data_IF_989116537067
#
_entry.id   IF_989116537067
#
_cell.length_a   1.000
_cell.length_b   1.000
_cell.length_c   1.000
_cell.angle_alpha   90.00
_cell.angle_beta   90.00
_cell.angle_gamma   90.00
#
_symmetry.space_group_name_H-M   'P 1'
#
loop_
_entity.id
_entity.type
_entity.pdbx_description
1 polymer ?
#
# COMPACT_ATOMS: atom_id res chain seq x y z
N UNK A 1 0.83 14.70 25.31
CA UNK A 1 1.83 14.45 24.47
C UNK A 1 3.22 14.39 24.57
N UNK A 2 3.71 13.46 23.80
CA UNK A 2 5.27 13.29 24.44
C UNK A 2 6.02 13.93 23.67
N UNK A 3 5.80 14.45 22.31
CA UNK A 3 6.03 15.13 21.13
C UNK A 3 6.26 14.35 20.23
N UNK A 4 5.99 12.88 19.79
CA UNK A 4 6.29 12.55 18.71
C UNK A 4 5.58 12.67 17.56
N UNK A 5 6.17 12.95 16.15
CA UNK A 5 5.77 13.31 14.77
C UNK A 5 5.13 12.28 14.39
N UNK A 6 5.14 11.01 14.38
CA UNK A 6 4.90 9.91 13.47
C UNK A 6 5.11 8.64 14.74
N UNK A 7 4.35 7.27 14.48
CA UNK A 7 4.50 6.47 14.87
C UNK A 7 4.17 4.99 13.89
N UNK A 8 5.48 4.16 14.25
CA UNK A 8 5.59 3.17 13.30
C UNK A 8 4.43 1.93 13.53
N UNK A 9 3.99 1.62 12.26
CA UNK A 9 2.76 1.03 12.45
C UNK A 9 3.17 -0.64 12.26
N UNK A 10 2.72 -1.74 12.66
CA UNK A 10 3.06 -3.07 12.11
C UNK A 10 1.67 -3.61 11.22
N UNK A 11 0.93 -2.60 10.05
CA UNK A 11 0.30 -3.37 9.22
C UNK A 11 0.72 -4.36 8.40
N UNK A 12 1.92 -4.40 8.11
CA UNK A 12 2.07 -5.65 6.82
C UNK A 12 1.90 -6.89 8.36
N UNK A 13 1.19 -7.19 9.68
CA UNK A 13 1.08 -7.85 10.37
C UNK A 13 -0.47 -7.77 10.51
N UNK A 14 -1.35 -7.05 10.34
CA UNK A 14 -2.55 -6.72 10.62
C UNK A 14 -3.65 -7.74 9.65
N UNK A 15 -4.06 -8.40 10.04
CA UNK A 15 -5.17 -8.98 9.36
C UNK A 15 -6.69 -8.14 9.35
N UNK A 16 -7.01 -7.70 7.96
CA UNK A 16 -7.92 -6.79 7.90
C UNK A 16 -9.06 -7.64 7.51
N UNK A 17 -9.29 -8.67 7.79
CA UNK A 17 -10.66 -9.58 8.02
C UNK A 17 -10.93 -9.37 9.19
N UNK A 18 -10.30 -9.37 10.00
CA UNK A 18 -10.52 -9.26 11.48
C UNK A 18 -10.55 -7.77 12.10
N UNK A 19 -11.44 -7.37 12.77
CA UNK A 19 -11.76 -5.83 12.81
C UNK A 19 -10.99 -4.71 14.04
N UNK A 20 -10.01 -5.85 14.72
CA UNK A 20 -8.74 -5.34 15.44
C UNK A 20 -7.93 -4.57 14.70
N UNK A 21 -7.57 -5.42 13.42
CA UNK A 21 -6.13 -4.30 12.76
C UNK A 21 -6.78 -3.28 12.14
N UNK A 22 -8.26 -2.66 12.02
CA UNK A 22 -8.59 -1.20 11.69
C UNK A 22 -8.46 -0.90 13.03
N UNK A 23 -9.12 -1.26 14.23
CA UNK A 23 -9.15 -0.81 15.31
C UNK A 23 -7.90 -0.15 15.70
N UNK A 24 -6.75 -0.62 15.65
CA UNK A 24 -5.57 -0.11 15.92
C UNK A 24 -5.14 0.92 14.98
N UNK A 25 -4.95 0.74 13.76
CA UNK A 25 -5.24 1.84 12.99
C UNK A 25 -5.99 3.39 13.63
N UNK A 26 -7.12 3.29 13.56
CA UNK A 26 -8.15 4.22 14.15
C UNK A 26 -7.84 4.91 15.46
N UNK A 27 -7.28 3.94 16.55
CA UNK A 27 -6.57 4.18 17.55
C UNK A 27 -5.06 5.14 17.46
N UNK A 28 -4.28 4.48 16.24
CA UNK A 28 -3.05 5.24 16.40
C UNK A 28 -3.24 6.50 15.57
N UNK A 29 -4.11 6.42 13.94
CA UNK A 29 -3.91 7.87 13.38
C UNK A 29 -4.57 9.05 13.82
N UNK A 30 -5.18 9.03 14.67
CA UNK A 30 -6.10 9.98 15.51
C UNK A 30 -5.18 10.96 15.77
N UNK A 31 -4.12 10.40 16.98
CA UNK A 31 -3.39 11.12 17.64
C UNK A 31 -2.07 11.39 17.05
N UNK A 32 -1.57 10.73 15.97
CA UNK A 32 -0.32 11.28 15.54
C UNK A 32 -0.06 10.32 13.87
N UNK A 33 0.49 10.73 12.78
CA UNK A 33 0.44 10.44 11.82
C UNK A 33 1.56 8.99 11.41
N UNK A 34 1.03 8.20 10.88
CA UNK A 34 1.69 7.06 10.99
C UNK A 34 2.85 6.53 9.97
N UNK A 35 4.08 5.61 10.21
CA UNK A 35 4.83 5.07 8.81
C UNK A 35 4.38 3.49 8.71
N UNK A 36 4.02 3.05 7.92
CA UNK A 36 4.28 1.65 7.55
C UNK A 36 5.21 1.16 6.64
N UNK A 37 5.46 0.24 6.81
CA UNK A 37 6.62 -0.74 6.43
C UNK A 37 6.28 -1.98 5.74
N UNK A 38 7.54 -2.50 4.71
CA UNK A 38 7.12 -3.95 3.77
C UNK A 38 8.20 -4.70 5.08
N UNK A 39 9.37 -4.16 5.74
CA UNK A 39 10.47 -4.74 6.12
C UNK A 39 11.27 -3.39 7.27
N UNK A 40 11.73 -4.05 8.29
CA UNK A 40 12.42 -3.28 8.90
C UNK A 40 13.57 -3.93 9.59
N UNK A 41 14.46 -3.69 10.35
CA UNK A 41 15.80 -4.05 10.70
C UNK A 41 15.26 -5.67 12.04
N UNK A 42 13.97 -5.01 12.55
CA UNK A 42 13.66 -6.26 13.62
C UNK A 42 13.16 -7.43 12.30
N UNK A 43 12.29 -7.46 11.18
CA UNK A 43 11.77 -8.49 10.54
C UNK A 43 12.53 -8.96 9.83
N UNK A 44 12.20 -10.16 8.96
CA UNK A 44 12.70 -10.68 7.83
C UNK A 44 12.70 -9.72 6.44
N UNK A 45 13.78 -10.23 5.73
CA UNK A 45 13.84 -9.11 4.75
C UNK A 45 12.50 -10.26 3.71
N UNK A 46 11.54 -9.04 3.19
CA UNK A 46 10.77 -9.25 1.91
C UNK A 46 10.87 -10.22 0.98
N UNK A 47 12.31 -10.27 0.19
CA UNK A 47 12.33 -11.06 -0.38
C UNK A 47 12.51 -12.54 0.20
N UNK A 48 12.77 -12.91 1.17
CA UNK A 48 13.05 -14.08 1.97
C UNK A 48 11.40 -14.61 2.21
N UNK A 49 10.81 -13.95 3.08
CA UNK A 49 9.66 -14.20 3.20
C UNK A 49 8.60 -14.68 2.40
N UNK A 50 8.78 -14.17 1.07
CA UNK A 50 7.93 -14.17 0.04
C UNK A 50 8.37 -15.59 -0.36
N UNK A 51 9.53 -16.06 -0.76
CA UNK A 51 10.67 -16.89 -1.10
C UNK A 51 10.44 -16.25 -2.75
N UNK A 52 10.57 -14.88 -2.77
CA UNK A 52 11.44 -14.43 -3.85
C UNK A 52 9.93 -13.53 -4.79
N UNK A 53 8.72 -14.14 -4.29
CA UNK A 53 7.52 -13.48 -5.26
C UNK A 53 7.43 -11.56 -5.29
N UNK A 54 8.01 -11.30 -6.45
CA UNK A 54 8.32 -9.83 -6.61
C UNK A 54 6.63 -9.01 -6.79
N UNK A 55 5.60 -9.81 -7.27
CA UNK A 55 3.87 -9.41 -7.20
C UNK A 55 3.92 -9.08 -5.55
N UNK A 56 4.10 -9.75 -4.59
CA UNK A 56 3.94 -9.95 -3.42
C UNK A 56 4.78 -8.91 -2.84
N UNK A 57 5.93 -8.74 -3.20
CA UNK A 57 6.73 -7.60 -2.77
C UNK A 57 6.24 -6.22 -2.98
N UNK A 58 6.08 -6.07 -3.65
CA UNK A 58 5.76 -4.84 -4.97
C UNK A 58 4.31 -4.62 -4.36
N UNK A 59 3.18 -5.34 -3.77
CA UNK A 59 1.82 -4.96 -3.16
C UNK A 59 2.47 -4.43 -1.86
N UNK A 60 2.90 -5.10 -1.02
CA UNK A 60 3.55 -4.71 0.16
C UNK A 60 4.29 -3.40 0.26
N UNK A 61 5.05 -3.24 -0.43
CA UNK A 61 5.74 -1.92 -0.56
C UNK A 61 4.13 -0.37 -1.22
N UNK A 62 3.71 -0.88 -1.82
CA UNK A 62 2.68 -0.20 -2.09
C UNK A 62 1.50 0.04 -1.85
N UNK A 63 1.09 -1.10 -1.09
CA UNK A 63 0.25 -1.09 0.55
C UNK A 63 0.81 -0.06 1.20
N UNK A 64 2.10 -0.09 2.02
CA UNK A 64 3.00 0.71 3.06
C UNK A 64 2.49 2.18 2.16
N UNK A 65 2.56 2.37 1.34
CA UNK A 65 2.91 3.75 0.81
C UNK A 65 1.48 4.63 0.48
N UNK A 66 0.64 4.14 0.83
CA UNK A 66 -0.30 4.50 0.49
C UNK A 66 -1.51 4.20 1.66
N UNK A 67 -1.20 3.56 2.61
CA UNK A 67 -1.94 3.11 3.88
C UNK A 67 -2.04 3.91 5.00
N UNK A 68 -0.50 4.37 5.27
CA UNK A 68 0.05 5.54 5.91
C UNK A 68 0.48 6.93 5.34
N UNK A 69 0.56 8.05 6.27
CA UNK A 69 0.84 8.94 6.15
C UNK A 69 2.51 8.90 5.30
N UNK A 70 3.22 8.09 6.16
CA UNK A 70 4.79 7.78 5.69
C UNK A 70 4.92 6.47 5.47
N UNK A 71 5.95 5.90 4.90
CA UNK A 71 6.31 4.38 4.48
C UNK A 71 7.85 4.74 4.43
N UNK A 72 8.40 3.67 5.50
CA UNK A 72 10.04 3.41 5.57
C UNK A 72 10.14 2.31 4.75
N UNK A 73 11.61 1.92 4.05
CA UNK A 73 12.62 0.76 3.47
C UNK A 73 13.21 1.29 3.87
N UNK A 74 14.07 -0.18 4.41
CA UNK A 74 15.82 -0.52 5.22
C UNK A 74 16.22 -0.81 3.80
N UNK A 75 17.58 0.00 3.61
CA UNK A 75 18.85 -0.45 2.94
C UNK A 75 18.51 -1.95 2.26
N UNK A 76 18.95 -1.61 1.24
CA UNK A 76 19.10 -2.84 0.39
C UNK A 76 17.45 -3.75 0.29
N UNK A 77 16.56 -3.01 0.12
CA UNK A 77 14.94 -3.60 0.62
C UNK A 77 15.50 -3.17 -1.35
N UNK A 78 15.76 -2.04 -2.08
CA UNK A 78 15.17 -1.47 -3.12
C UNK A 78 16.18 -2.73 -4.61
N UNK A 79 16.73 -3.28 -3.53
CA UNK A 79 17.64 -4.38 -4.22
C UNK A 79 17.22 -6.21 -4.31
N UNK A 80 16.28 -5.58 -3.19
CA UNK A 80 16.06 -7.32 -2.58
C UNK A 80 17.25 -8.12 -1.83
N UNK A 81 17.96 -7.56 -1.30
CA UNK A 81 18.59 -8.72 -0.27
C UNK A 81 18.27 -9.05 0.73
N UNK A 82 18.68 -10.34 0.64
CA UNK A 82 18.29 -11.44 1.29
C UNK A 82 19.06 -11.94 2.87
N UNK A 83 19.98 -11.05 2.86
CA UNK A 83 21.18 -11.00 4.53
C UNK A 83 19.95 -10.05 5.28
N UNK A 84 19.52 -10.16 6.65
CA UNK A 84 18.88 -9.70 7.29
C UNK A 84 19.90 -8.22 7.73
N UNK A 85 19.24 -7.02 7.96
CA UNK A 85 19.65 -5.92 8.49
C UNK A 85 20.29 -6.31 9.92
N UNK A 86 20.82 -5.65 10.18
CA UNK A 86 21.82 -5.81 11.62
C UNK A 86 21.78 -4.47 11.88
N UNK A 87 21.38 -3.49 12.94
CA UNK A 87 21.85 -2.18 12.96
C UNK A 87 23.21 -1.97 13.74
N UNK A 88 23.84 -3.10 14.25
CA UNK A 88 25.11 -2.97 15.08
C UNK A 88 26.09 -3.46 14.28
N UNK A 89 26.27 -4.57 13.33
CA UNK A 89 27.06 -5.34 12.71
C UNK A 89 27.19 -5.39 11.19
N UNK A 90 26.10 -4.56 10.63
CA UNK A 90 26.05 -4.62 9.19
C UNK A 90 27.22 -3.28 8.47
N UNK A 91 27.80 -3.63 7.73
CA UNK A 91 28.73 -3.28 7.49
C UNK A 91 28.46 -3.38 5.38
N UNK A 92 29.57 -2.33 4.83
CA UNK A 92 29.40 -1.67 3.95
C UNK A 92 29.66 -2.32 2.60
N UNK A 93 30.48 -3.84 3.15
CA UNK A 93 31.09 -4.94 2.92
C UNK A 93 29.73 -6.34 2.40
N UNK A 94 29.13 -6.48 2.93
CA UNK A 94 28.00 -7.23 3.09
C UNK A 94 26.89 -6.83 2.33
N UNK A 95 27.02 -5.82 1.37
CA UNK A 95 26.32 -5.63 0.12
C UNK A 95 26.09 -6.58 -1.09
N UNK A 96 25.02 -6.84 -1.65
CA UNK A 96 24.70 -8.24 -2.08
C UNK A 96 24.35 -7.61 -3.45
N UNK A 97 25.07 -8.72 -4.04
CA UNK A 97 25.09 -8.35 -5.73
C UNK A 97 23.45 -9.38 -6.04
N UNK A 98 22.53 -8.59 -6.44
CA UNK A 98 21.10 -9.00 -6.86
C UNK A 98 20.75 -8.93 -8.24
N UNK A 99 19.64 -9.51 -9.07
CA UNK A 99 19.20 -9.09 -10.41
C UNK A 99 17.58 -7.87 -10.21
N UNK A 100 17.51 -8.44 -8.46
CA UNK A 100 16.11 -7.74 -8.12
C UNK A 100 16.93 -5.55 -8.46
N UNK A 101 15.25 -5.41 -8.70
CA UNK A 101 15.61 -3.76 -8.87
C UNK A 101 14.13 -2.91 -9.00
N UNK A 102 13.90 -2.36 -7.41
CA UNK A 102 12.61 -2.24 -7.60
C UNK A 102 12.78 -0.11 -7.59
N UNK A 103 14.20 0.35 -7.69
CA UNK A 103 14.00 1.75 -7.56
C UNK A 103 12.87 2.44 -8.44
N UNK A 104 13.00 1.97 -9.63
CA UNK A 104 11.74 2.56 -10.95
C UNK A 104 10.39 2.86 -10.40
N UNK A 105 10.04 1.14 -9.59
CA UNK A 105 8.39 1.61 -9.25
C UNK A 105 8.83 2.14 -7.45
N UNK A 106 9.61 2.54 -6.76
CA UNK A 106 9.73 3.75 -5.85
C UNK A 106 9.41 4.61 -6.52
N UNK A 107 10.64 5.19 -7.32
CA UNK A 107 10.45 6.30 -7.62
C UNK A 107 8.86 6.58 -8.34
N UNK A 108 7.61 5.73 -8.96
CA UNK A 108 6.29 6.19 -9.59
C UNK A 108 5.51 5.99 -8.25
N UNK A 109 6.16 5.93 -6.96
CA UNK A 109 5.09 5.46 -5.83
C UNK A 109 5.11 6.75 -5.14
N UNK A 110 6.68 7.28 -5.11
CA UNK A 110 7.41 8.64 -4.82
C UNK A 110 6.27 9.85 -5.34
N UNK A 111 6.06 9.51 -6.49
CA UNK A 111 5.44 10.75 -7.85
C UNK A 111 4.08 10.58 -7.01
N UNK A 112 3.36 9.52 -7.19
CA UNK A 112 1.75 9.84 -6.57
C UNK A 112 1.88 10.23 -5.34
N UNK A 113 2.50 10.06 -4.19
CA UNK A 113 2.51 10.71 -2.80
C UNK A 113 3.05 12.41 -3.24
N UNK A 114 3.93 12.58 -3.94
CA UNK A 114 4.09 13.91 -4.11
C UNK A 114 2.67 14.54 -5.04
N UNK A 115 1.96 13.80 -5.31
CA UNK A 115 0.85 14.22 -6.55
C UNK A 115 -0.39 14.54 -6.25
N UNK A 116 -0.73 13.15 -4.68
CA UNK A 116 -1.66 13.16 -4.22
C UNK A 116 -1.23 13.69 -2.59
N UNK A 117 -1.63 15.21 -2.27
CA UNK A 117 -1.34 15.27 -1.11
C UNK A 117 -2.30 14.39 0.61
N UNK A 118 -3.44 13.72 0.15
CA UNK A 118 -4.52 12.61 0.56
C UNK A 118 -3.27 11.25 1.31
N UNK A 119 -2.48 11.00 0.47
CA UNK A 119 -1.07 9.63 0.98
C UNK A 119 -0.85 10.46 1.42
N UNK A 120 -0.30 11.31 2.17
CA UNK A 120 0.72 11.84 3.09
C UNK A 120 0.15 12.47 4.63
N UNK A 121 -1.07 12.23 4.71
CA UNK A 121 -1.92 12.39 6.15
C UNK A 121 -2.55 11.18 6.44
N UNK A 122 -3.17 11.28 7.83
CA UNK A 122 -3.80 10.27 8.11
C UNK A 122 -5.65 10.98 8.36
N UNK A 123 -6.25 10.97 7.04
CA UNK A 123 -7.58 11.72 7.08
C UNK A 123 -8.75 10.39 7.66
N UNK A 124 -8.52 9.47 7.97
CA UNK A 124 -9.32 7.64 8.34
C UNK A 124 -9.21 7.35 6.90
N UNK A 125 -9.62 6.34 7.00
CA UNK A 125 -9.41 5.13 5.87
C UNK A 125 -11.70 4.79 6.03
N UNK A 126 -11.99 5.02 4.75
CA UNK A 126 -13.62 4.19 4.54
C UNK A 126 -13.46 3.30 4.07
N UNK A 127 -13.84 2.10 4.96
CA UNK A 127 -13.61 0.73 4.23
C UNK A 127 -14.86 0.27 3.08
N UNK A 128 -14.42 -0.38 1.54
CA UNK A 128 -15.63 -0.69 0.95
C UNK A 128 -15.60 -1.90 0.75
N UNK A 129 -16.83 -2.11 1.28
CA UNK A 129 -17.06 -3.90 1.10
C UNK A 129 -17.44 -4.55 -0.18
N UNK A 130 -16.24 -5.77 0.46
CA UNK A 130 -16.18 -6.29 -0.89
C UNK A 130 -17.13 -8.06 -0.76
N UNK A 131 -17.84 -8.80 -1.98
CA UNK A 131 -18.20 -10.20 -1.37
C UNK A 131 -17.39 -10.84 -0.55
N UNK A 132 -15.85 -10.60 -1.42
CA UNK A 132 -14.95 -11.66 -1.40
C UNK A 132 -13.75 -11.02 -0.27
N UNK A 133 -14.60 -10.28 0.73
CA UNK A 133 -13.39 -9.65 1.48
C UNK A 133 -12.72 -10.41 2.17
N UNK A 134 -12.23 -11.55 2.28
CA UNK A 134 -11.47 -12.29 2.73
C UNK A 134 -10.04 -12.42 1.93
N UNK A 135 -10.30 -12.13 0.93
CA UNK A 135 -9.05 -12.32 -0.18
C UNK A 135 -8.85 -10.82 -0.69
N UNK A 136 -9.62 -9.67 -0.37
CA UNK A 136 -9.78 -8.38 -1.18
C UNK A 136 -9.48 -7.42 -0.31
N UNK A 137 -9.22 -6.32 -0.11
CA UNK A 137 -9.07 -5.13 0.76
C UNK A 137 -9.31 -3.70 0.16
N UNK A 138 -10.67 -3.06 0.24
CA UNK A 138 -11.10 -2.09 -0.36
C UNK A 138 -11.03 -0.95 0.05
N UNK A 139 -10.30 0.54 0.21
CA UNK A 139 -10.83 1.52 1.09
C UNK A 139 -10.25 2.66 0.51
N UNK A 140 -10.91 3.68 0.47
CA UNK A 140 -11.08 4.64 0.34
C UNK A 140 -10.58 6.15 1.06
N UNK A 141 -9.43 6.78 0.65
CA UNK A 141 -8.70 8.42 1.51
C UNK A 141 -9.53 9.08 0.63
N UNK A 142 -9.93 10.51 1.74
CA UNK A 142 -10.77 11.39 1.31
C UNK A 142 -10.24 12.64 2.60
N UNK A 143 -9.75 13.88 2.02
CA UNK A 143 -9.30 14.79 2.66
C UNK A 143 -10.21 16.65 1.90
N UNK A 144 -10.43 17.04 2.75
CA UNK A 144 -10.62 18.13 2.55
C UNK A 144 -10.41 19.43 1.21
N UNK A 145 -11.22 19.75 0.47
CA UNK A 145 -10.44 19.90 -0.72
C UNK A 145 -9.33 19.60 -1.81
N UNK A 146 -9.11 17.95 -1.71
CA UNK A 146 -8.24 17.16 -2.19
C UNK A 146 -8.65 16.12 -2.77
N UNK A 147 -8.01 15.43 -3.84
CA UNK A 147 -8.43 14.46 -4.82
C UNK A 147 -8.95 13.32 -3.95
N UNK A 148 -10.00 12.53 -3.62
CA UNK A 148 -10.04 11.38 -2.93
C UNK A 148 -9.32 10.41 -3.74
N UNK A 149 -8.80 8.94 -3.32
CA UNK A 149 -8.51 8.05 -3.44
C UNK A 149 -9.18 7.25 -3.18
N UNK A 150 -9.04 5.99 -4.29
CA UNK A 150 -9.79 4.39 -3.67
C UNK A 150 -8.72 3.38 -4.13
N UNK A 151 -8.66 2.72 -3.40
CA UNK A 151 -7.16 1.63 -3.08
C UNK A 151 -7.97 0.72 -3.23
N UNK A 152 -7.51 -0.65 -3.83
CA UNK A 152 -8.08 -2.11 -3.59
C UNK A 152 -6.81 -3.05 -4.57
N UNK A 153 -7.03 -4.01 -3.21
CA UNK A 153 -5.74 -4.49 -2.92
C UNK A 153 -6.70 -6.24 -3.32
N UNK A 154 -5.74 -7.03 -4.09
CA UNK A 154 -5.76 -8.53 -3.97
C UNK A 154 -4.93 -8.96 -3.09
N UNK A 155 -5.16 -9.82 -1.68
CA UNK A 155 -4.06 -10.61 -0.74
C UNK A 155 -3.82 -12.00 -0.97
N UNK A 156 -4.63 -12.58 -1.62
CA UNK A 156 -4.00 -13.72 -2.73
C UNK A 156 -2.59 -13.83 -3.73
N UNK A 157 -1.75 -14.25 -3.32
CA UNK A 157 -0.73 -14.25 -4.17
C UNK A 157 -0.66 -15.05 -5.01
N UNK A 158 -2.05 -15.96 -5.22
CA UNK A 158 -2.35 -17.22 -6.47
C UNK A 158 -3.10 -16.91 -7.59
N UNK A 159 -4.29 -16.38 -6.71
CA UNK A 159 -5.93 -16.10 -7.25
C UNK A 159 -6.12 -15.25 -7.89
N UNK A 160 -6.58 -14.59 -9.43
CA UNK A 160 -7.36 -13.48 -9.45
C UNK A 160 -8.59 -13.23 -8.40
N UNK A 161 -9.23 -12.03 -8.36
CA UNK A 161 -10.13 -11.55 -6.80
C UNK A 161 -11.11 -10.74 -7.89
N UNK A 162 -12.13 -10.71 -7.90
CA UNK A 162 -12.92 -10.25 -8.61
C UNK A 162 -13.59 -8.84 -7.39
N UNK A 163 -13.22 -7.66 -8.54
CA UNK A 163 -13.68 -6.59 -7.57
C UNK A 163 -15.21 -6.05 -8.51
N UNK A 164 -16.50 -5.44 -7.73
CA UNK A 164 -17.47 -4.94 -8.22
C UNK A 164 -18.10 -4.04 -8.04
N UNK A 165 -17.73 -3.06 -8.22
CA UNK A 165 -18.66 -1.61 -8.12
C UNK A 165 -19.25 -1.15 -9.21
N UNK A 166 -20.74 -0.78 -8.72
CA UNK A 166 -21.93 -0.66 -9.45
C UNK A 166 -21.53 0.54 -9.99
N UNK A 167 -21.38 1.67 -9.17
CA UNK A 167 -21.14 2.99 -9.87
C UNK A 167 -19.84 3.53 -9.34
N UNK A 168 -18.69 3.72 -9.46
CA UNK A 168 -17.81 4.23 -9.49
C UNK A 168 -17.78 5.70 -8.74
N UNK A 169 -18.88 6.25 -9.51
CA UNK A 169 -19.03 8.20 -9.38
C UNK A 169 -19.67 7.68 -7.54
N UNK A 170 -20.16 6.78 -6.70
CA UNK A 170 -20.66 6.36 -5.75
C UNK A 170 -19.38 6.87 -4.79
N UNK A 171 -18.62 6.47 -4.93
CA UNK A 171 -16.96 6.51 -4.29
C UNK A 171 -16.20 7.65 -4.69
N UNK A 172 -16.21 7.89 -5.67
CA UNK A 172 -15.01 8.88 -5.86
C UNK A 172 -16.14 10.28 -6.49
N UNK A 173 -17.44 10.28 -6.57
CA UNK A 173 -17.71 11.90 -7.57
C UNK A 173 -18.03 11.87 -9.06
N UNK A 174 -18.32 12.92 -9.05
CA UNK A 174 -18.96 12.88 -11.09
C UNK A 174 -17.34 13.79 -11.52
N UNK A 175 -16.51 14.40 -10.64
CA UNK A 175 -15.33 14.77 -11.35
C UNK A 175 -14.85 13.96 -12.54
N UNK A 176 -15.30 13.08 -12.90
CA UNK A 176 -13.70 11.92 -13.46
C UNK A 176 -13.32 10.98 -12.88
N UNK A 177 -12.86 10.12 -13.31
CA UNK A 177 -12.19 8.78 -12.28
C UNK A 177 -10.97 8.65 -13.29
N UNK A 178 -9.96 8.58 -12.86
CA UNK A 178 -8.37 7.92 -13.40
C UNK A 178 -7.75 7.01 -12.83
N UNK A 179 -7.11 5.90 -13.41
CA UNK A 179 -6.87 4.81 -13.00
C UNK A 179 -5.15 5.41 -12.86
N UNK A 180 -4.43 5.67 -12.03
CA UNK A 180 -3.13 6.10 -11.17
C UNK A 180 -1.91 4.88 -10.73
N UNK A 181 -2.72 3.50 -10.73
CA UNK A 181 -1.91 2.76 -10.42
C UNK A 181 -0.53 2.79 -11.14
N UNK A 182 0.52 1.97 -9.87
CA UNK A 182 1.81 1.96 -10.72
C UNK A 182 2.11 1.30 -12.00
N UNK A 183 1.35 -0.08 -12.09
CA UNK A 183 1.57 -0.76 -12.66
C UNK A 183 -0.31 -1.41 -13.35
N UNK A 184 -0.25 -1.79 -14.53
CA UNK A 184 -1.76 -2.21 -15.09
C UNK A 184 -2.30 -1.13 -15.28
N UNK A 185 -2.42 0.50 -15.04
CA UNK A 185 -3.46 1.43 -15.42
C UNK A 185 -3.96 0.84 -16.35
N UNK A 186 -5.41 1.71 -15.94
CA UNK A 186 -6.33 1.30 -17.41
C UNK A 186 -6.29 2.52 -18.04
N UNK A 187 -6.76 2.74 -19.29
CA UNK A 187 -6.85 4.00 -19.59
C UNK A 187 -8.79 4.68 -20.06
N UNK A 188 -9.06 3.77 -19.85
CA UNK A 188 -10.40 4.27 -19.37
C UNK A 188 -11.56 3.16 -18.55
N UNK A 189 -12.06 3.81 -17.82
CA UNK A 189 -13.04 3.32 -16.16
C UNK A 189 -14.17 3.29 -16.93
N UNK A 190 -15.05 2.14 -16.72
CA UNK A 190 -16.40 2.37 -17.19
C UNK A 190 -17.00 3.09 -15.56
N UNK A 191 -18.65 3.20 -15.67
CA UNK A 191 -19.00 3.71 -14.43
C UNK A 191 -19.27 2.65 -13.49
N UNK A 192 -20.01 1.67 -14.35
CA UNK A 192 -19.83 0.13 -13.60
C UNK A 192 -18.75 -0.47 -13.69
N UNK A 193 -17.61 -0.66 -12.31
CA UNK A 193 -16.36 -1.10 -12.40
C UNK A 193 -16.36 -2.88 -11.88
N UNK A 194 -16.17 -3.53 -13.08
CA UNK A 194 -15.92 -5.11 -12.76
C UNK A 194 -14.78 -5.68 -12.99
N UNK A 195 -13.73 -5.83 -11.56
CA UNK A 195 -12.26 -5.67 -12.12
C UNK A 195 -11.60 -6.88 -11.80
N UNK A 196 -11.06 -8.13 -12.23
CA UNK A 196 -10.59 -8.97 -11.86
C UNK A 196 -8.61 -8.44 -11.54
N UNK A 197 -8.73 -8.42 -10.11
CA UNK A 197 -7.04 -8.27 -9.66
C UNK A 197 -6.38 -9.53 -10.16
N UNK A 198 -5.57 -9.00 -10.47
CA UNK A 198 -4.63 -10.08 -10.57
C UNK A 198 -4.04 -10.81 -9.00
N UNK A 199 -3.08 -11.61 -8.89
CA UNK A 199 -2.91 -11.84 -7.57
C UNK A 199 -1.52 -11.02 -7.30
N UNK A 200 -1.82 -10.47 -6.18
CA UNK A 200 -0.97 -9.52 -5.68
C UNK A 200 -0.98 -8.09 -6.28
N UNK A 201 -2.19 -7.50 -7.18
CA UNK A 201 -2.32 -6.66 -7.65
C UNK A 201 -2.84 -5.53 -6.95
N UNK A 202 -2.38 -4.31 -6.57
CA UNK A 202 -2.84 -3.04 -6.12
C UNK A 202 -3.73 -2.31 -6.99
N UNK A 203 -4.81 -1.82 -6.92
CA UNK A 203 -5.31 -0.81 -8.12
C UNK A 203 -5.54 0.55 -7.35
N UNK A 204 -5.21 1.83 -7.88
CA UNK A 204 -5.71 2.41 -7.47
C UNK A 204 -6.09 3.87 -8.32
N UNK A 205 -7.24 4.26 -8.14
CA UNK A 205 -8.29 5.34 -8.81
C UNK A 205 -8.00 6.19 -8.08
N UNK A 206 -8.28 7.67 -8.78
CA UNK A 206 -8.19 8.82 -7.49
C UNK A 206 -9.36 9.65 -8.85
N UNK A 207 -10.10 10.92 -8.24
CA UNK A 207 -10.60 11.74 -8.90
C UNK A 207 -9.61 12.58 -9.89
N UNK A 208 -9.97 13.14 -10.96
CA UNK A 208 -9.15 14.38 -11.83
C UNK A 208 -8.88 15.23 -11.31
#
# INVERSE_FOLDING_TARGET
SLGFDYLFNSSKYWDFNEFWGMEQYYKTSQIVKTISFPESHDTGRMITETNGDIAAIKRQLLFSAVFSAGYMIPVGFEFGFTKQLNVVQTQPDWWENTLVNFTDYIKKINALKDKYPVLNVEPGIEIVDQANWANVFCFKKTMPNEKSIFVMLNKDTAEYQNVFIPDLTSILGENGIIDISPEYAMNYLPYSFDYNLRPSEVKILAQK
#
